data_IF_653153096745
#
_entry.id   IF_653153096745
#
_cell.length_a   1.000
_cell.length_b   1.000
_cell.length_c   1.000
_cell.angle_alpha   90.00
_cell.angle_beta   90.00
_cell.angle_gamma   90.00
#
_symmetry.space_group_name_H-M   'P 1'
#
loop_
_entity.id
_entity.type
_entity.pdbx_description
1 polymer ?
#
# COMPACT_ATOMS: atom_id res chain seq x y z
N UNK A 1 -22.09 -11.86 -10.69
CA UNK A 1 -22.01 -9.96 -10.72
C UNK A 1 -22.56 -9.23 -11.91
N UNK A 2 -23.17 -7.54 -11.18
CA UNK A 2 -23.95 -7.19 -12.07
C UNK A 2 -22.49 -6.49 -12.95
N UNK A 3 -23.20 -5.62 -13.81
CA UNK A 3 -22.16 -5.26 -15.04
C UNK A 3 -21.89 -3.49 -14.23
N UNK A 4 -22.39 -2.89 -13.66
CA UNK A 4 -22.38 -2.36 -12.71
C UNK A 4 -21.28 -2.12 -11.86
N UNK A 5 -21.33 -3.26 -11.33
CA UNK A 5 -20.82 -3.71 -10.01
C UNK A 5 -19.31 -3.65 -10.74
N UNK A 6 -19.10 -4.54 -11.98
CA UNK A 6 -17.61 -4.47 -12.96
C UNK A 6 -17.16 -3.60 -12.80
N UNK A 7 -17.79 -2.37 -13.78
CA UNK A 7 -17.87 -0.70 -13.78
C UNK A 7 -16.78 0.30 -12.55
N UNK A 8 -17.27 0.14 -11.80
CA UNK A 8 -16.95 0.74 -10.57
C UNK A 8 -16.28 -0.06 -9.59
N UNK A 9 -15.76 -1.62 -9.91
CA UNK A 9 -14.63 -2.27 -9.14
C UNK A 9 -13.36 -2.08 -10.12
N UNK A 10 -13.83 -1.54 -11.13
CA UNK A 10 -12.29 -1.43 -12.46
C UNK A 10 -11.97 -0.29 -12.13
N UNK A 11 -12.90 0.95 -11.89
CA UNK A 11 -12.38 2.79 -11.67
C UNK A 11 -11.69 2.79 -9.78
N UNK A 12 -12.20 1.83 -9.01
CA UNK A 12 -11.86 1.59 -7.68
C UNK A 12 -10.44 1.20 -7.97
N UNK A 13 -9.81 0.29 -8.77
CA UNK A 13 -9.08 -0.72 -9.20
C UNK A 13 -7.88 0.50 -9.78
N UNK A 14 -8.10 0.81 -10.93
CA UNK A 14 -7.68 2.04 -11.53
C UNK A 14 -7.18 3.32 -11.02
N UNK A 15 -7.83 3.51 -9.37
CA UNK A 15 -7.46 4.53 -8.80
C UNK A 15 -6.47 4.40 -7.65
N UNK A 16 -6.66 3.31 -7.44
CA UNK A 16 -5.64 2.66 -6.01
C UNK A 16 -4.62 2.33 -6.62
N UNK A 17 -4.46 1.54 -7.76
CA UNK A 17 -2.86 1.44 -8.73
C UNK A 17 -2.52 2.18 -8.92
N UNK A 18 -3.19 3.46 -9.12
CA UNK A 18 -2.32 4.65 -10.03
C UNK A 18 -1.83 5.98 -8.77
N UNK A 19 -2.71 5.51 -7.53
CA UNK A 19 -2.16 6.39 -6.03
C UNK A 19 -0.82 5.44 -6.22
N UNK A 20 -0.65 4.06 -6.29
CA UNK A 20 0.00 3.24 -5.38
C UNK A 20 1.29 2.79 -5.88
N UNK A 21 1.37 3.32 -7.53
CA UNK A 21 2.39 3.62 -8.56
C UNK A 21 2.95 4.99 -8.39
N UNK A 22 2.05 5.95 -8.14
CA UNK A 22 2.95 7.31 -8.00
C UNK A 22 3.78 7.08 -6.38
N UNK A 23 3.15 6.55 -5.64
CA UNK A 23 3.54 6.77 -4.39
C UNK A 23 5.17 5.38 -4.45
N UNK A 24 4.88 4.48 -5.16
CA UNK A 24 6.02 3.85 -5.43
C UNK A 24 7.68 4.67 -6.21
N UNK A 25 6.77 5.34 -7.19
CA UNK A 25 7.87 6.40 -7.90
C UNK A 25 8.65 7.55 -6.64
N UNK A 26 7.19 7.66 -6.13
CA UNK A 26 8.11 8.87 -5.36
C UNK A 26 8.92 8.66 -4.27
N UNK A 27 8.55 8.07 -3.59
CA UNK A 27 9.12 7.48 -2.39
C UNK A 27 10.26 5.48 -2.64
N UNK A 28 10.28 5.27 -3.38
CA UNK A 28 10.70 4.09 -4.31
C UNK A 28 10.40 2.39 -3.56
N UNK A 29 10.28 2.45 -2.19
CA UNK A 29 10.20 1.12 -1.39
C UNK A 29 8.50 1.13 -0.46
N UNK A 30 8.03 0.37 -0.31
CA UNK A 30 7.13 0.63 0.63
C UNK A 30 7.53 1.06 2.32
N UNK A 31 8.42 0.55 2.65
CA UNK A 31 8.93 1.54 4.04
C UNK A 31 8.76 2.43 3.73
N UNK A 32 9.79 3.04 3.43
CA UNK A 32 9.67 4.88 2.63
C UNK A 32 8.41 4.96 2.80
N UNK A 33 7.41 4.46 1.82
CA UNK A 33 6.21 5.12 1.81
C UNK A 33 5.51 5.50 3.38
N UNK A 34 5.35 3.73 4.07
CA UNK A 34 4.93 4.00 5.52
C UNK A 34 6.13 5.04 6.38
N UNK A 35 7.15 5.16 6.37
CA UNK A 35 7.51 5.89 7.06
C UNK A 35 7.55 7.86 7.01
N UNK A 36 7.04 7.89 5.90
CA UNK A 36 6.56 9.36 5.04
C UNK A 36 5.30 9.67 5.29
N UNK A 37 4.51 8.86 5.19
CA UNK A 37 2.94 8.83 5.39
C UNK A 37 2.20 8.75 6.23
N UNK A 38 2.89 8.37 7.79
CA UNK A 38 2.61 8.01 8.35
C UNK A 38 3.15 8.48 10.17
N UNK A 39 3.16 8.68 10.86
CA UNK A 39 3.73 8.74 12.18
C UNK A 39 4.32 7.70 12.84
N UNK A 40 4.47 6.28 11.83
CA UNK A 40 5.04 5.73 12.12
C UNK A 40 6.86 5.74 12.24
N UNK A 41 7.74 4.95 13.20
CA UNK A 41 9.26 5.21 13.15
C UNK A 41 9.82 3.70 12.68
N UNK A 42 10.92 3.89 12.58
CA UNK A 42 11.54 2.53 11.82
C UNK A 42 11.80 1.27 13.37
N UNK A 43 11.48 1.66 14.61
CA UNK A 43 11.18 0.47 15.08
C UNK A 43 9.86 -0.03 15.91
N UNK A 44 8.69 0.82 14.57
CA UNK A 44 7.30 0.30 14.74
C UNK A 44 7.03 -0.82 13.43
N UNK A 45 7.86 -0.12 12.43
CA UNK A 45 7.90 -0.88 11.22
C UNK A 45 8.71 -2.29 11.26
N UNK A 46 9.68 -2.05 12.39
CA UNK A 46 10.64 -3.34 12.70
C UNK A 46 10.09 -4.48 13.33
N UNK A 47 8.81 -3.73 14.36
CA UNK A 47 8.06 -4.44 15.23
C UNK A 47 6.87 -4.97 14.32
N UNK A 48 6.16 -4.55 13.16
CA UNK A 48 5.45 -4.77 12.89
C UNK A 48 5.83 -5.94 11.49
N UNK A 49 7.02 -5.92 10.95
CA UNK A 49 7.78 -6.66 10.45
C UNK A 49 8.19 -7.89 11.61
N UNK A 50 7.97 -8.30 12.23
CA UNK A 50 8.70 -8.85 13.61
C UNK A 50 7.43 -9.62 14.07
N UNK A 51 5.83 -8.86 14.11
CA UNK A 51 4.91 -9.99 14.25
C UNK A 51 4.36 -10.16 12.64
N UNK A 52 4.99 -9.79 11.57
CA UNK A 52 4.88 -10.43 10.55
C UNK A 52 5.74 -11.42 10.01
N UNK A 53 6.49 -12.11 11.01
CA UNK A 53 7.48 -12.95 10.83
C UNK A 53 6.16 -14.79 10.60
N UNK A 54 5.33 -14.44 9.77
CA UNK A 54 4.63 -15.20 9.01
C UNK A 54 5.67 -15.78 7.89
N UNK A 55 6.05 -17.19 8.34
CA UNK A 55 7.01 -18.05 6.80
C UNK A 55 7.24 -17.49 5.58
N UNK A 56 7.63 -17.01 4.76
CA UNK A 56 7.98 -17.04 3.80
C UNK A 56 9.84 -17.49 3.43
#
# INVERSE_FOLDING_TARGET
MKLEGMINWTIFVALVSSITSYLFMKYGTVEEIVLRLTDFTKEDIKKIKGLLKWKF
#
